data_IF_511093305670
#
_entry.id   IF_511093305670
#
_cell.length_a   1.000
_cell.length_b   1.000
_cell.length_c   1.000
_cell.angle_alpha   90.00
_cell.angle_beta   90.00
_cell.angle_gamma   90.00
#
_symmetry.space_group_name_H-M   'P 1'
#
loop_
_entity.id
_entity.type
_entity.pdbx_description
1 polymer ?
#
# COMPACT_ATOMS: atom_id res chain seq x y z
N UNK A 1 -37.54 1.79 29.41
CA UNK A 1 -35.98 2.97 29.33
C UNK A 1 -35.49 1.45 28.81
N UNK A 2 -35.64 1.06 27.44
CA UNK A 2 -34.79 0.61 26.80
C UNK A 2 -34.50 1.06 25.52
N UNK A 3 -33.14 1.82 25.52
CA UNK A 3 -32.42 2.43 24.21
C UNK A 3 -31.68 0.88 23.81
N UNK A 4 -32.02 0.19 22.53
CA UNK A 4 -31.30 -0.69 21.86
C UNK A 4 -29.85 0.61 21.37
N UNK A 5 -29.32 0.14 21.86
CA UNK A 5 -27.51 1.05 21.28
C UNK A 5 -27.68 0.09 19.73
N UNK A 6 -27.89 0.18 18.73
CA UNK A 6 -27.39 -0.70 17.33
C UNK A 6 -25.81 0.03 17.93
N UNK A 7 -25.06 -0.95 17.67
CA UNK A 7 -23.62 -1.44 17.23
C UNK A 7 -23.44 -1.18 16.12
N UNK A 8 -23.32 0.05 15.33
CA UNK A 8 -23.30 0.02 13.90
C UNK A 8 -21.48 -0.12 14.05
N UNK A 9 -20.93 -1.30 14.17
CA UNK A 9 -19.18 -2.06 13.97
C UNK A 9 -19.10 -1.12 12.49
N UNK A 10 -17.84 -0.93 13.17
CA UNK A 10 -17.08 -0.17 11.77
C UNK A 10 -16.35 -1.45 10.82
N UNK A 11 -17.38 -1.17 9.42
CA UNK A 11 -17.66 -2.75 8.90
C UNK A 11 -15.64 -2.54 8.17
N UNK A 12 -14.35 -3.07 9.24
CA UNK A 12 -13.38 -2.80 8.06
C UNK A 12 -13.58 -4.08 6.52
N UNK A 13 -13.46 -3.37 6.12
CA UNK A 13 -13.18 -4.16 4.26
C UNK A 13 -11.58 -4.17 3.83
N UNK A 14 -11.45 -5.68 4.67
CA UNK A 14 -9.90 -6.00 3.95
C UNK A 14 -9.81 -6.37 2.66
N UNK A 15 -9.06 -6.69 1.57
CA UNK A 15 -8.83 -6.10 0.60
C UNK A 15 -7.26 -6.88 -0.04
N UNK A 16 -7.11 -8.22 0.21
CA UNK A 16 -5.91 -8.77 -0.63
C UNK A 16 -5.91 -8.92 -2.00
N UNK A 17 -4.62 -8.50 -3.03
CA UNK A 17 -4.01 -8.56 -4.24
C UNK A 17 -3.11 -8.95 -4.35
N UNK A 18 -2.80 -10.41 -5.15
CA UNK A 18 -1.21 -10.75 -5.40
C UNK A 18 -0.92 -10.41 -6.76
N UNK A 19 0.36 -9.79 -7.18
CA UNK A 19 0.96 -9.67 -8.56
C UNK A 19 2.50 -10.19 -8.89
N UNK A 20 2.62 -11.27 -9.75
CA UNK A 20 3.72 -11.50 -9.82
C UNK A 20 3.88 -10.74 -11.28
N UNK A 21 5.37 -9.98 -11.44
CA UNK A 21 5.75 -9.61 -12.11
C UNK A 21 7.16 -10.10 -13.13
N UNK A 22 7.66 -10.37 -14.53
CA UNK A 22 8.27 -10.83 -14.37
C UNK A 22 9.51 -9.52 -14.84
N UNK A 23 10.49 -9.37 -14.46
CA UNK A 23 11.91 -8.34 -14.88
C UNK A 23 12.83 -8.75 -15.06
N UNK A 24 13.65 -8.49 -16.16
CA UNK A 24 14.73 -8.80 -17.19
C UNK A 24 15.97 -8.43 -16.08
N UNK A 25 16.03 -7.25 -15.81
CA UNK A 25 17.65 -6.99 -14.70
C UNK A 25 16.68 -6.26 -13.61
N UNK A 26 16.33 -7.04 -12.10
CA UNK A 26 16.16 -6.63 -10.98
C UNK A 26 17.12 -5.42 -10.48
N UNK A 27 17.98 -5.76 -10.69
CA UNK A 27 19.27 -5.10 -9.72
C UNK A 27 19.08 -3.79 -10.36
N UNK A 28 18.59 -3.13 -11.51
CA UNK A 28 18.63 -2.15 -11.80
C UNK A 28 17.05 -1.16 -11.18
N UNK A 29 16.22 -1.59 -10.76
CA UNK A 29 15.45 -1.22 -9.73
C UNK A 29 15.73 -0.14 -9.07
N UNK A 30 15.51 1.35 -9.01
CA UNK A 30 15.73 1.96 -7.95
C UNK A 30 14.67 2.21 -7.31
N UNK A 31 13.12 2.90 -7.60
CA UNK A 31 11.91 2.94 -7.51
C UNK A 31 10.93 2.44 -8.30
N UNK A 32 10.16 2.31 -7.03
CA UNK A 32 8.02 2.19 -7.21
C UNK A 32 7.53 3.00 -6.77
N UNK A 33 6.70 3.34 -8.26
CA UNK A 33 5.48 4.40 -8.25
C UNK A 33 3.81 3.97 -7.93
N UNK A 34 3.49 4.44 -7.05
CA UNK A 34 2.01 4.31 -6.78
C UNK A 34 0.94 4.88 -7.41
N UNK A 35 0.30 4.27 -9.14
CA UNK A 35 -0.81 5.40 -9.44
C UNK A 35 -2.02 4.98 -8.48
N UNK A 36 -1.91 4.22 -7.44
CA UNK A 36 -2.91 3.55 -6.73
C UNK A 36 -4.19 4.97 -6.22
N UNK A 37 -3.38 5.98 -5.60
CA UNK A 37 -3.85 6.99 -5.46
C UNK A 37 -4.91 7.78 -6.49
N UNK A 38 -4.49 7.78 -7.89
CA UNK A 38 -5.69 7.90 -8.70
C UNK A 38 -6.70 7.32 -9.16
N UNK A 39 -6.31 5.71 -8.52
CA UNK A 39 -7.78 4.84 -8.78
C UNK A 39 -8.44 5.37 -7.84
N UNK A 40 -7.91 5.90 -6.63
CA UNK A 40 -8.65 5.79 -5.27
C UNK A 40 -8.62 7.18 -4.84
N UNK A 41 -9.08 8.31 -5.28
CA UNK A 41 -8.81 9.58 -4.48
C UNK A 41 -9.03 9.81 -3.33
N UNK A 42 -9.46 8.93 -2.55
CA UNK A 42 -9.40 8.99 -0.76
C UNK A 42 -8.86 8.31 -0.05
N UNK A 43 -7.92 7.66 -0.82
CA UNK A 43 -6.78 7.14 0.18
C UNK A 43 -5.57 8.23 -0.17
N UNK A 44 -5.26 7.64 0.97
CA UNK A 44 -4.18 9.24 1.82
C UNK A 44 -2.74 8.64 2.00
N UNK A 45 -2.65 7.00 2.25
CA UNK A 45 -1.43 6.27 2.39
C UNK A 45 -1.20 5.51 1.87
N UNK A 46 -0.16 4.78 1.79
CA UNK A 46 -0.06 3.27 2.18
C UNK A 46 1.64 3.13 2.68
N UNK A 47 1.57 1.86 3.51
CA UNK A 47 2.61 1.56 4.00
C UNK A 47 3.23 0.04 3.31
N UNK A 48 4.34 0.37 3.21
CA UNK A 48 5.37 -0.30 2.03
C UNK A 48 5.85 -1.44 2.98
N UNK A 49 6.29 -2.56 2.36
CA UNK A 49 6.95 -3.83 2.71
C UNK A 49 7.57 -4.41 1.31
N UNK A 50 8.94 -4.13 1.21
CA UNK A 50 9.63 -4.45 0.32
C UNK A 50 10.92 -5.67 0.35
N UNK A 51 11.06 -6.69 0.15
CA UNK A 51 12.11 -7.56 0.36
C UNK A 51 13.03 -7.82 -1.05
N UNK A 52 13.91 -7.57 -0.60
CA UNK A 52 15.07 -7.78 -1.76
C UNK A 52 16.21 -8.31 -1.61
N UNK A 53 17.13 -8.39 -2.41
CA UNK A 53 18.48 -8.83 -2.37
C UNK A 53 19.70 -8.43 -0.80
N UNK A 54 19.01 -7.36 -0.56
CA UNK A 54 19.47 -6.25 0.52
C UNK A 54 18.80 -6.82 1.88
N UNK A 55 17.72 -7.40 1.61
CA UNK A 55 17.10 -7.41 2.67
C UNK A 55 15.69 -6.84 2.50
N UNK A 56 14.64 -6.75 3.83
CA UNK A 56 13.73 -5.67 3.95
C UNK A 56 13.70 -4.98 4.22
N UNK A 57 12.86 -3.60 3.36
CA UNK A 57 12.71 -2.20 3.65
C UNK A 57 11.61 -2.16 3.63
N UNK A 58 10.98 -0.78 4.75
CA UNK A 58 9.65 -0.65 4.77
C UNK A 58 10.02 1.11 4.69
N UNK A 59 8.58 2.04 4.76
CA UNK A 59 8.16 2.75 4.60
C UNK A 59 7.05 3.55 4.08
N UNK A 60 6.90 4.53 3.87
CA UNK A 60 5.46 4.85 3.60
C UNK A 60 5.31 5.93 1.83
N UNK A 61 4.30 5.49 1.23
CA UNK A 61 4.42 6.73 0.41
C UNK A 61 2.66 7.11 0.41
N UNK A 62 2.11 8.50 0.11
CA UNK A 62 1.42 9.44 0.07
C UNK A 62 0.43 9.79 -1.07
N UNK A 63 -0.37 10.23 -1.18
CA UNK A 63 -0.91 11.13 -2.09
C UNK A 63 0.18 12.05 -2.38
N UNK A 64 0.74 12.71 -1.93
CA UNK A 64 1.52 13.80 -2.23
C UNK A 64 2.95 13.43 -2.80
N UNK A 65 3.02 12.69 -2.03
CA UNK A 65 4.66 11.15 -2.72
C UNK A 65 4.29 10.20 -2.88
N UNK A 66 3.68 9.53 -4.13
CA UNK A 66 3.65 8.61 -4.46
C UNK A 66 4.46 7.51 -5.16
N UNK A 67 6.31 8.00 -4.75
CA UNK A 67 7.14 7.26 -5.11
C UNK A 67 8.08 6.44 -4.52
N UNK A 68 8.20 5.36 -3.46
CA UNK A 68 8.81 4.51 -2.78
C UNK A 68 10.59 4.66 -3.56
N UNK A 69 11.51 4.61 -2.79
CA UNK A 69 12.52 4.46 -3.27
C UNK A 69 13.24 3.18 -2.63
N UNK A 70 14.01 2.38 -3.32
CA UNK A 70 14.38 0.96 -3.00
C UNK A 70 15.86 1.19 -2.65
N UNK A 71 16.23 2.50 -2.39
CA UNK A 71 17.97 2.45 -1.93
C UNK A 71 17.78 3.96 -1.18
#
# INVERSE_FOLDING_TARGET
HHADHEDEGAVHSEVDAEYQLTCEKPDALREIGFPYFKRFPNAEELTITAIGPMGQIGGEVSKDNPLFKLR
#
